data_IF_223655972099
#
_entry.id   IF_223655972099
#
_cell.length_a   1.000
_cell.length_b   1.000
_cell.length_c   1.000
_cell.angle_alpha   90.00
_cell.angle_beta   90.00
_cell.angle_gamma   90.00
#
_symmetry.space_group_name_H-M   'P 1'
#
loop_
_entity.id
_entity.type
_entity.pdbx_description
1 polymer ?
#
# COMPACT_ATOMS: atom_id res chain seq x y z
N UNK A 1 -9.49 -5.73 -12.26
CA UNK A 1 -8.49 -6.12 -11.98
C UNK A 1 -8.56 -5.49 -10.49
N UNK A 2 -7.82 -6.34 -9.19
CA UNK A 2 -7.71 -5.72 -8.03
C UNK A 2 -6.41 -5.66 -7.51
N UNK A 3 -5.53 -4.35 -6.85
CA UNK A 3 -4.95 -3.80 -6.29
C UNK A 3 -4.56 -3.46 -5.32
N UNK A 4 -3.36 -4.76 -4.96
CA UNK A 4 -2.92 -4.26 -2.76
C UNK A 4 -2.57 -3.14 -2.92
N UNK A 5 -2.26 -2.21 -2.62
CA UNK A 5 -1.33 -1.13 -2.05
C UNK A 5 -0.86 -1.90 -0.41
N UNK A 6 0.17 -1.42 -0.20
CA UNK A 6 0.84 -1.56 0.93
C UNK A 6 1.76 -0.88 1.36
N UNK A 7 1.56 0.50 2.79
CA UNK A 7 2.92 0.78 3.22
C UNK A 7 3.64 -0.14 4.39
N UNK A 8 4.96 -0.47 4.81
CA UNK A 8 5.52 -1.64 5.49
C UNK A 8 6.00 -0.71 6.49
N UNK A 9 5.46 -1.36 7.39
CA UNK A 9 5.72 -1.18 8.88
C UNK A 9 5.77 -2.34 10.37
N UNK A 10 6.90 -2.38 11.08
CA UNK A 10 6.96 -3.25 12.04
C UNK A 10 5.48 -3.16 12.97
N UNK A 11 5.22 -2.39 13.66
CA UNK A 11 4.43 -1.58 14.58
C UNK A 11 2.74 -1.90 14.09
N UNK A 12 2.89 -1.22 12.47
CA UNK A 12 1.50 -0.39 11.49
C UNK A 12 2.29 -1.21 9.89
N UNK A 13 1.41 -2.42 9.72
CA UNK A 13 1.65 -2.13 7.98
C UNK A 13 0.40 -1.74 7.63
N UNK A 14 0.24 -0.47 6.75
CA UNK A 14 -0.93 -0.12 6.28
C UNK A 14 -1.65 -0.52 4.67
N UNK A 15 -2.53 -1.51 4.73
CA UNK A 15 -2.98 -1.57 3.18
C UNK A 15 -3.92 -0.97 3.03
N UNK A 16 -4.22 -1.19 1.44
CA UNK A 16 -5.66 -0.76 0.82
C UNK A 16 -5.76 -1.36 -0.62
N UNK A 17 -6.85 -1.61 -0.66
CA UNK A 17 -7.68 -2.67 -2.04
C UNK A 17 -8.52 -1.74 -2.82
N UNK A 18 -7.76 -1.95 -3.81
CA UNK A 18 -8.91 -1.06 -4.91
C UNK A 18 -9.14 -2.26 -6.17
N UNK A 19 -10.61 -2.03 -6.44
CA UNK A 19 -10.87 -2.67 -7.92
C UNK A 19 -10.79 -1.63 -8.90
N UNK A 20 -10.21 -2.13 -10.14
CA UNK A 20 -10.14 -1.06 -10.89
C UNK A 20 -10.84 -1.31 -12.22
N UNK A 21 -11.34 -1.45 -13.14
CA UNK A 21 -11.89 -0.95 -14.24
C UNK A 21 -10.97 -0.62 -15.46
N UNK A 22 -11.05 -1.57 -16.57
CA UNK A 22 -9.43 -1.62 -17.90
C UNK A 22 -10.79 -0.81 -18.85
N UNK A 23 -10.44 0.31 -19.77
CA UNK A 23 -11.03 0.92 -20.91
C UNK A 23 -11.45 2.05 -20.70
N UNK A 24 -11.86 2.98 -21.47
CA UNK A 24 -11.99 3.83 -21.76
C UNK A 24 -13.11 4.25 -20.25
N UNK A 25 -13.05 5.05 -19.67
CA UNK A 25 -13.56 5.71 -18.55
C UNK A 25 -13.66 4.66 -17.77
N UNK A 26 -12.82 4.01 -17.47
CA UNK A 26 -12.34 2.99 -16.71
C UNK A 26 -12.79 3.96 -14.68
N UNK A 27 -13.39 3.15 -14.21
CA UNK A 27 -13.52 3.62 -12.23
C UNK A 27 -12.62 2.99 -11.56
N UNK A 28 -12.01 3.31 -10.49
CA UNK A 28 -11.20 2.81 -9.27
C UNK A 28 -12.66 2.84 -8.24
N UNK A 29 -12.67 1.69 -7.47
CA UNK A 29 -13.46 1.73 -5.92
C UNK A 29 -12.11 1.42 -5.10
N UNK A 30 -12.79 1.30 -3.84
CA UNK A 30 -12.59 1.14 -2.40
C UNK A 30 -13.03 -0.04 -2.24
N UNK A 31 -12.51 -1.41 -2.04
CA UNK A 31 -12.55 -2.65 -1.34
C UNK A 31 -12.86 -2.76 0.15
N UNK A 32 -11.55 -2.78 0.25
CA UNK A 32 -11.12 -2.65 1.89
C UNK A 32 -9.87 -1.64 2.21
N UNK A 33 -9.56 -1.50 3.22
CA UNK A 33 -8.33 -0.80 3.90
C UNK A 33 -8.30 -1.40 4.79
N UNK A 34 -7.21 -0.66 5.57
CA UNK A 34 -7.33 -0.69 7.44
C UNK A 34 -5.38 -0.97 7.82
N UNK A 35 -5.19 -1.38 8.65
CA UNK A 35 -3.50 -1.60 9.33
C UNK A 35 -3.28 -3.21 9.76
N UNK A 36 -2.42 -4.26 9.73
CA UNK A 36 -2.05 -5.04 10.33
C UNK A 36 -1.46 -4.57 11.52
N UNK A 37 -1.99 -5.00 12.70
CA UNK A 37 -0.88 -4.12 14.09
C UNK A 37 -0.65 -5.42 14.35
N UNK A 38 1.04 -5.13 15.46
CA UNK A 38 1.67 -5.84 15.95
C UNK A 38 1.85 -5.27 17.51
N UNK A 39 1.82 -6.48 18.55
CA UNK A 39 2.32 -6.09 19.50
C UNK A 39 3.67 -5.59 19.78
N UNK A 40 3.99 -4.44 20.46
CA UNK A 40 5.47 -4.13 21.14
C UNK A 40 5.70 -4.76 22.01
N UNK A 41 5.11 -5.31 22.75
CA UNK A 41 5.39 -6.50 23.93
C UNK A 41 5.94 -7.94 23.19
N UNK A 42 5.90 -8.31 22.36
CA UNK A 42 6.14 -9.18 21.40
C UNK A 42 7.34 -9.26 20.97
N UNK A 43 8.14 -10.63 20.99
CA UNK A 43 9.29 -10.14 19.79
C UNK A 43 9.52 -10.52 18.38
N UNK A 44 10.49 -9.82 17.93
CA UNK A 44 10.61 -9.19 16.69
C UNK A 44 10.00 -10.30 15.97
N UNK A 45 10.64 -11.41 15.85
CA UNK A 45 10.00 -12.44 15.30
C UNK A 45 8.92 -13.19 14.95
N UNK A 46 7.51 -12.95 16.37
CA UNK A 46 6.64 -12.85 16.54
C UNK A 46 5.68 -12.23 16.01
N UNK A 47 6.24 -10.75 16.04
CA UNK A 47 5.47 -10.00 14.68
C UNK A 47 5.82 -10.15 13.82
N UNK A 48 6.75 -10.51 13.31
CA UNK A 48 7.07 -10.96 11.36
C UNK A 48 5.60 -11.83 11.07
N UNK A 49 5.92 -12.76 11.94
CA UNK A 49 4.94 -14.29 11.50
C UNK A 49 3.24 -13.90 11.79
N UNK A 50 2.80 -12.63 13.02
CA UNK A 50 1.64 -11.88 12.78
C UNK A 50 1.41 -10.65 11.92
N UNK A 51 2.47 -10.53 11.20
CA UNK A 51 2.46 -9.72 9.33
C UNK A 51 2.06 -10.78 8.59
N UNK A 52 2.65 -11.95 9.04
CA UNK A 52 2.76 -13.07 7.45
C UNK A 52 1.48 -13.30 7.27
N UNK A 53 0.91 -14.05 9.04
CA UNK A 53 -0.52 -14.32 8.90
C UNK A 53 -1.88 -13.71 8.51
N UNK A 54 -1.66 -12.97 9.18
CA UNK A 54 -2.40 -11.08 8.23
C UNK A 54 -2.31 -10.98 6.74
N UNK A 55 -1.18 -10.90 6.63
CA UNK A 55 -1.26 -10.54 4.97
C UNK A 55 -1.69 -11.72 4.19
N UNK A 56 -1.43 -12.78 4.47
CA UNK A 56 -1.91 -14.03 4.33
C UNK A 56 -3.38 -14.01 4.00
N UNK A 57 -3.99 -13.70 4.95
CA UNK A 57 -5.46 -13.83 5.04
C UNK A 57 -6.33 -12.92 3.85
N UNK A 58 -5.39 -11.27 4.11
CA UNK A 58 -6.19 -10.53 3.02
C UNK A 58 -5.71 -11.25 1.33
N UNK A 59 -4.58 -11.71 0.81
CA UNK A 59 -4.46 -11.85 -0.32
C UNK A 59 -4.97 -13.34 -0.83
N UNK A 60 -5.46 -14.20 0.52
CA UNK A 60 -6.38 -15.28 0.36
C UNK A 60 -7.46 -14.80 -0.18
N UNK A 61 -7.87 -14.05 0.52
CA UNK A 61 -9.26 -13.35 0.39
C UNK A 61 -9.39 -12.46 -0.37
N UNK A 62 -8.95 -11.47 -0.88
CA UNK A 62 -9.29 -10.67 -2.00
C UNK A 62 -8.48 -11.31 -3.19
N UNK A 63 -7.43 -11.90 -2.96
CA UNK A 63 -6.92 -12.51 -4.50
C UNK A 63 -6.66 -11.40 -5.14
N UNK A 64 -5.33 -10.29 -5.04
CA UNK A 64 -5.35 -9.21 -5.86
C UNK A 64 -4.10 -9.72 -6.73
N UNK A 65 -4.89 -8.89 -8.13
CA UNK A 65 -3.72 -9.65 -9.03
C UNK A 65 -2.14 -8.53 -9.47
N UNK A 66 -2.10 -7.38 -8.18
CA UNK A 66 -1.10 -6.96 -8.74
C UNK A 66 -0.69 -6.30 -6.90
N UNK A 67 -0.07 -6.00 -6.42
CA UNK A 67 0.38 -5.31 -5.19
C UNK A 67 1.48 -3.95 -5.73
N UNK A 68 1.44 -3.07 -4.99
CA UNK A 68 1.77 -2.21 -4.92
C UNK A 68 2.68 -1.42 -3.48
N UNK A 69 4.06 -1.74 -3.61
CA UNK A 69 4.55 -1.44 -1.94
C UNK A 69 5.63 -0.30 -2.20
N UNK A 70 5.01 0.15 -1.14
CA UNK A 70 5.93 1.99 -0.72
C UNK A 70 7.46 1.81 -0.97
N UNK A 71 8.15 2.11 -1.32
CA UNK A 71 9.46 2.02 -1.61
C UNK A 71 10.15 2.58 -0.20
N UNK A 72 11.25 1.73 0.70
CA UNK A 72 11.92 2.46 1.40
C UNK A 72 12.90 3.30 0.83
N UNK A 73 13.31 4.73 1.60
CA UNK A 73 14.54 5.37 1.54
C UNK A 73 15.04 5.08 3.12
N UNK A 74 16.60 5.00 2.76
CA UNK A 74 17.21 5.23 3.83
C UNK A 74 17.17 6.84 4.42
N UNK A 75 16.20 7.09 5.71
CA UNK A 75 16.55 7.95 6.72
C UNK A 75 17.13 7.05 7.75
N UNK A 76 18.06 7.32 8.70
CA UNK A 76 18.84 7.56 9.61
C UNK A 76 17.82 7.61 10.82
N UNK A 77 17.21 6.57 10.95
CA UNK A 77 16.28 6.26 11.76
C UNK A 77 16.58 5.18 12.57
N UNK A 78 15.89 5.00 14.02
CA UNK A 78 16.38 3.76 15.27
C UNK A 78 15.22 2.58 14.31
N UNK A 79 14.09 3.16 13.86
CA UNK A 79 12.89 2.64 13.08
C UNK A 79 13.03 1.84 11.71
N UNK A 80 14.44 1.91 11.28
CA UNK A 80 14.60 1.62 10.14
C UNK A 80 14.73 0.22 9.80
N UNK A 81 15.64 -0.69 10.81
CA UNK A 81 15.47 -1.93 10.66
C UNK A 81 14.11 -2.59 10.55
N UNK A 82 13.13 -2.24 12.00
CA UNK A 82 11.92 -2.17 12.02
C UNK A 82 11.34 -2.24 10.63
N UNK A 83 11.35 -1.30 10.13
CA UNK A 83 11.20 -1.37 8.60
C UNK A 83 11.10 -2.12 7.23
N UNK A 84 12.61 -2.45 7.87
CA UNK A 84 13.32 -3.26 6.18
C UNK A 84 12.90 -4.82 6.45
N UNK A 85 13.08 -5.25 8.00
CA UNK A 85 11.98 -6.45 8.57
C UNK A 85 10.63 -6.77 7.81
N UNK A 86 10.08 -5.81 8.08
CA UNK A 86 8.41 -5.83 7.82
C UNK A 86 8.54 -6.01 5.98
N UNK A 87 9.07 -5.00 5.33
CA UNK A 87 9.17 -5.29 3.83
C UNK A 87 9.59 -6.56 3.56
N UNK A 88 10.78 -7.23 4.52
CA UNK A 88 10.70 -8.92 3.85
C UNK A 88 10.12 -9.53 4.13
N UNK A 89 9.09 -9.63 5.14
CA UNK A 89 7.85 -10.19 5.14
C UNK A 89 6.80 -10.37 4.34
N UNK A 90 6.67 -8.75 4.04
CA UNK A 90 5.66 -8.06 2.82
C UNK A 90 6.12 -9.45 1.57
N UNK A 91 7.01 -8.73 0.95
CA UNK A 91 7.72 -9.33 -0.14
C UNK A 91 7.59 -10.63 -0.18
N UNK A 92 8.29 -11.49 1.00
CA UNK A 92 8.39 -13.41 1.04
C UNK A 92 6.69 -13.33 1.01
N UNK A 93 5.73 -13.17 1.64
CA UNK A 93 4.45 -13.40 1.64
C UNK A 93 3.37 -13.05 0.50
N UNK A 94 3.86 -12.15 -0.21
CA UNK A 94 3.47 -12.14 -1.78
C UNK A 94 3.95 -12.79 -3.11
N UNK A 95 5.30 -13.35 -2.58
CA UNK A 95 6.37 -14.32 -3.09
C UNK A 95 5.48 -15.46 -3.23
N UNK A 96 4.94 -16.29 -2.74
CA UNK A 96 4.27 -17.14 -2.30
C UNK A 96 3.05 -17.49 -2.71
N UNK A 97 2.21 -16.08 -3.05
CA UNK A 97 1.47 -16.14 -3.54
C UNK A 97 1.23 -15.99 -4.97
N UNK A 98 2.44 -15.74 -5.72
CA UNK A 98 2.91 -15.55 -7.08
C UNK A 98 1.99 -14.11 -7.46
N UNK A 99 2.13 -13.03 -6.33
CA UNK A 99 1.17 -11.99 -6.42
C UNK A 99 2.66 -10.90 -7.27
N UNK A 100 2.17 -10.13 -8.77
CA UNK A 100 3.44 -9.51 -9.35
C UNK A 100 3.55 -8.24 -7.98
N UNK A 101 4.81 -7.59 -7.60
CA UNK A 101 5.05 -6.67 -7.20
C UNK A 101 5.69 -5.28 -7.78
N UNK A 102 5.23 -3.72 -7.75
CA UNK A 102 5.75 -2.77 -8.16
C UNK A 102 6.43 -1.89 -7.04
N UNK A 103 7.32 -1.46 -6.99
CA UNK A 103 7.46 -0.39 -5.52
C UNK A 103 7.92 0.74 -6.55
N UNK A 104 7.11 1.60 -5.69
CA UNK A 104 7.32 3.59 -5.51
C UNK A 104 8.07 3.88 -4.35
N UNK A 105 8.70 5.09 -5.07
CA UNK A 105 9.12 5.71 -3.60
C UNK A 105 8.37 7.02 -3.08
N UNK A 106 7.99 7.40 -2.21
CA UNK A 106 7.10 8.56 -1.67
C UNK A 106 7.29 9.81 -2.65
N UNK A 107 8.43 10.47 -3.16
CA UNK A 107 8.14 11.12 -4.43
C UNK A 107 7.64 10.90 -5.52
N UNK A 108 7.57 9.32 -6.09
CA UNK A 108 6.74 9.26 -6.87
C UNK A 108 5.24 8.90 -6.54
N UNK A 109 4.87 8.94 -5.71
CA UNK A 109 3.46 8.38 -5.10
C UNK A 109 2.93 9.85 -4.82
N UNK A 110 3.33 10.81 -4.40
CA UNK A 110 3.14 12.23 -4.24
C UNK A 110 3.00 12.60 -5.85
N UNK A 111 3.70 12.49 -6.57
CA UNK A 111 3.37 12.84 -8.34
C UNK A 111 2.61 12.84 -8.96
N UNK A 112 2.33 11.58 -8.24
CA UNK A 112 1.36 10.51 -9.82
C UNK A 112 -0.40 11.17 -8.80
N UNK A 113 -0.32 11.26 -7.58
CA UNK A 113 -1.39 11.57 -7.05
C UNK A 113 -2.18 13.13 -6.78
N UNK A 114 -0.62 13.65 -6.49
CA UNK A 114 -0.80 15.20 -6.38
C UNK A 114 -0.44 16.21 -7.43
N UNK A 115 0.03 16.00 -8.63
CA UNK A 115 1.00 16.35 -9.61
C UNK A 115 2.70 16.83 -9.24
N UNK A 116 3.20 16.76 -7.93
CA UNK A 116 3.89 17.15 -7.40
C UNK A 116 4.65 16.34 -7.00
N UNK A 117 6.16 15.97 -6.22
CA UNK A 117 7.03 14.74 -5.63
C UNK A 117 7.18 15.46 -4.53
N UNK A 118 7.14 17.12 -4.29
CA UNK A 118 6.85 17.82 -3.07
C UNK A 118 5.52 17.99 -2.28
N UNK A 119 4.56 17.36 -2.76
CA UNK A 119 3.15 17.39 -2.49
C UNK A 119 3.43 17.19 -0.60
N UNK A 120 2.56 17.78 -0.46
CA UNK A 120 1.87 17.61 1.44
C UNK A 120 0.95 16.62 1.70
N UNK A 121 1.08 15.73 2.92
CA UNK A 121 0.15 14.78 3.35
C UNK A 121 -1.37 15.00 2.87
N UNK A 122 -1.80 16.18 2.97
CA UNK A 122 -3.30 16.79 2.78
C UNK A 122 -3.50 16.63 1.42
N UNK A 123 -2.75 17.02 0.46
CA UNK A 123 -2.75 17.16 -0.91
C UNK A 123 -3.07 15.09 -1.76
N UNK A 124 -2.27 14.76 -0.81
CA UNK A 124 -2.47 13.37 -1.30
C UNK A 124 -3.56 12.83 -1.20
N UNK A 125 -3.94 12.86 0.43
CA UNK A 125 -5.38 12.89 0.90
C UNK A 125 -6.40 12.68 0.26
N UNK A 126 -6.16 14.51 -0.53
CA UNK A 126 -7.46 15.06 -1.27
C UNK A 126 -7.47 14.21 -2.68
N UNK A 127 -6.17 14.14 -2.95
CA UNK A 127 -6.29 13.03 -4.31
C UNK A 127 -7.12 11.94 -4.18
N UNK A 128 -6.84 10.47 -3.16
CA UNK A 128 -7.60 9.61 -2.49
C UNK A 128 -8.70 9.70 -2.36
N UNK A 129 -9.35 11.02 -2.36
CA UNK A 129 -10.26 10.84 -1.76
C UNK A 129 -11.55 10.91 -2.92
N UNK A 130 -10.87 11.87 -4.24
CA UNK A 130 -11.56 12.32 -5.11
C UNK A 130 -11.34 11.02 -6.02
N UNK A 131 -9.93 10.30 -6.00
CA UNK A 131 -10.01 9.18 -7.05
C UNK A 131 -11.07 8.01 -6.40
N UNK A 132 -10.91 7.50 -5.39
CA UNK A 132 -12.28 6.65 -4.92
C UNK A 132 -13.33 7.12 -4.54
N UNK A 133 -13.60 8.26 -4.64
CA UNK A 133 -14.94 8.57 -4.52
C UNK A 133 -15.57 8.65 -3.22
N UNK A 134 -14.58 9.19 -1.94
CA UNK A 134 -14.83 9.13 -0.34
C UNK A 134 -15.12 10.08 -0.15
N UNK A 135 -16.77 9.94 1.02
CA UNK A 135 -16.90 11.56 1.38
C UNK A 135 -16.37 11.37 2.91
N UNK A 136 -15.67 10.72 3.43
CA UNK A 136 -14.53 10.66 4.61
C UNK A 136 -13.30 10.36 4.48
N UNK A 137 -11.98 10.43 5.09
CA UNK A 137 -10.87 10.22 4.73
C UNK A 137 -10.73 8.83 5.60
N UNK A 138 -9.98 8.17 4.67
CA UNK A 138 -9.87 6.53 5.18
C UNK A 138 -9.18 6.35 6.54
N UNK A 139 -9.06 5.84 7.39
CA UNK A 139 -8.88 5.45 9.01
C UNK A 139 -7.87 4.46 9.57
N UNK A 140 -6.61 3.99 9.94
CA UNK A 140 -5.85 5.22 10.31
C UNK A 140 -5.47 5.84 9.01
N UNK A 141 -4.49 6.78 9.29
CA UNK A 141 -3.43 7.99 8.28
C UNK A 141 -2.80 6.28 7.23
N UNK A 142 -1.83 5.26 8.00
CA UNK A 142 -1.60 4.32 7.36
C UNK A 142 -1.98 3.80 6.28
N UNK A 143 -3.90 3.72 6.24
CA UNK A 143 -4.54 3.22 5.33
C UNK A 143 -4.72 4.11 4.55
N UNK A 144 -4.91 5.62 4.50
CA UNK A 144 -4.75 6.13 3.82
C UNK A 144 -3.85 6.16 2.49
N UNK A 145 -1.88 5.89 3.07
CA UNK A 145 -0.86 6.01 2.71
C UNK A 145 -0.98 4.64 1.61
N UNK A 146 -1.46 3.66 2.16
CA UNK A 146 -1.46 2.56 1.25
C UNK A 146 -2.50 2.23 -0.05
N UNK A 147 -3.24 3.26 0.28
CA UNK A 147 -4.51 3.48 -1.06
C UNK A 147 -3.88 4.31 -2.17
N UNK A 148 -3.20 5.13 -1.50
CA UNK A 148 -2.53 6.36 -2.22
C UNK A 148 -1.29 5.78 -2.99
N UNK A 149 -1.03 4.51 -2.77
CA UNK A 149 0.49 3.44 -3.08
C UNK A 149 -0.48 2.74 -4.20
N UNK A 150 -1.30 2.17 -3.98
CA UNK A 150 -2.24 1.60 -4.89
C UNK A 150 -2.53 2.16 -5.60
N UNK A 151 -3.07 3.10 -6.04
CA UNK A 151 -3.63 4.10 -7.14
C UNK A 151 -2.15 4.60 -7.90
N UNK A 152 -1.65 4.76 -7.47
CA UNK A 152 -0.34 4.86 -8.46
C UNK A 152 0.36 4.03 -8.88
N UNK A 153 0.12 2.83 -8.09
CA UNK A 153 0.36 1.36 -9.10
C UNK A 153 -0.30 1.07 -10.05
N UNK A 154 -1.94 1.57 -10.31
CA UNK A 154 -3.06 1.68 -11.29
C UNK A 154 -2.34 2.66 -12.23
N UNK A 155 -2.40 4.06 -11.49
CA UNK A 155 -1.90 5.19 -12.72
C UNK A 155 -0.55 4.80 -13.81
N UNK A 156 0.47 3.88 -12.93
CA UNK A 156 1.56 3.87 -13.74
C UNK A 156 1.07 2.14 -14.73
N UNK A 157 0.31 1.30 -14.52
CA UNK A 157 0.17 0.97 -15.56
C UNK A 157 -0.35 0.98 -16.49
N UNK A 158 -1.93 2.21 -16.65
CA UNK A 158 -2.65 2.84 -17.66
C UNK A 158 -1.61 3.54 -18.44
N UNK A 159 -0.40 4.10 -17.99
CA UNK A 159 0.07 4.61 -18.71
C UNK A 159 1.66 3.92 -19.72
N UNK A 160 1.35 2.63 -19.42
CA UNK A 160 2.36 1.34 -20.16
C UNK A 160 1.77 0.85 -21.29
N UNK A 161 -0.01 1.26 -21.39
CA UNK A 161 -0.20 0.59 -22.27
C UNK A 161 -1.06 1.80 -23.03
N UNK A 162 -0.88 3.28 -23.02
CA UNK A 162 -0.64 3.93 -24.27
C UNK A 162 0.56 4.62 -24.82
#
# INVERSE_FOLDING_TARGET
>A
MRILGIDPGLARVGYGLIEVEEGPGGSQRLLDCGIIRTDPGQSEGDRMVEIARDLRALVRGWRPELAAVEKFFFYRSSTTIAVVQARGVVMMTLARFAVPVVEFPPMQIKLALAGSGHARKDEVLDAVMRELNLSEPPRPDDAADALAVALTGWFQIGRAHV
#
